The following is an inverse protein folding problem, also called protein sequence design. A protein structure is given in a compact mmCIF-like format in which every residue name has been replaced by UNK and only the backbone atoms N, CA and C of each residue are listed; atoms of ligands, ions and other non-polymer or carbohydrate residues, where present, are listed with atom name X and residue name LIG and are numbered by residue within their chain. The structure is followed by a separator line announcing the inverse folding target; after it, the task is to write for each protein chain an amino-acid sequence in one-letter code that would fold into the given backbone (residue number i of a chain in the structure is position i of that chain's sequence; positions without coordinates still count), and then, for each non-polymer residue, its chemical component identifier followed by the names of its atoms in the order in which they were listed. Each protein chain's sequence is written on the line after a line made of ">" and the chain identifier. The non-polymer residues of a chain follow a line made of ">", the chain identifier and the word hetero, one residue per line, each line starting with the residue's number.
data_IF_632693171904
#
_entry.id   IF_632693171904
#
_cell.length_a   1.000
_cell.length_b   1.000
_cell.length_c   1.000
_cell.angle_alpha   90.00
_cell.angle_beta   90.00
_cell.angle_gamma   90.00
#
_symmetry.space_group_name_H-M   'P 1'
#
loop_
_entity.id
_entity.type
_entity.pdbx_description
1 polymer ?
#
# COMPACT_ATOMS: atom_id res chain seq x y z
N UNK A 1 23.68 -1.83 15.14
CA UNK A 1 22.76 -0.77 15.24
C UNK A 1 21.46 -1.78 15.43
N UNK A 2 20.63 -2.55 14.78
CA UNK A 2 19.48 -3.82 15.12
C UNK A 2 19.66 -4.28 16.20
N UNK A 3 20.88 -5.31 16.97
CA UNK A 3 21.24 -6.06 18.12
C UNK A 3 20.92 -4.85 19.00
N UNK A 4 21.49 -3.94 19.13
CA UNK A 4 21.36 -2.96 20.61
C UNK A 4 19.56 -2.29 20.20
N UNK A 5 19.02 -2.10 19.52
CA UNK A 5 17.72 -2.00 19.38
C UNK A 5 16.75 -3.51 19.42
N UNK A 6 17.40 -4.34 19.49
CA UNK A 6 16.60 -5.53 20.51
C UNK A 6 15.96 -6.25 19.53
N UNK A 7 16.38 -6.18 17.70
CA UNK A 7 15.67 -6.88 17.03
C UNK A 7 16.88 -7.52 16.41
N UNK A 8 17.01 -9.03 15.92
CA UNK A 8 18.24 -9.12 15.11
C UNK A 8 17.68 -10.19 15.34
N UNK A 9 18.12 -10.84 13.45
CA UNK A 9 18.20 -12.08 13.00
C UNK A 9 19.61 -13.08 13.94
N UNK A 10 20.16 -12.59 14.17
CA UNK A 10 21.36 -13.09 14.53
C UNK A 10 22.52 -13.07 13.30
N UNK A 11 23.76 -12.94 14.32
CA UNK A 11 25.17 -12.80 13.43
C UNK A 11 24.67 -13.13 11.90
N UNK A 12 24.95 -14.57 12.21
CA UNK A 12 25.02 -15.46 11.16
C UNK A 12 23.92 -15.42 9.73
N UNK A 13 23.07 -15.31 10.47
CA UNK A 13 21.99 -14.70 9.47
C UNK A 13 21.56 -13.34 8.93
N UNK A 14 22.38 -12.77 10.07
CA UNK A 14 22.48 -10.99 9.15
C UNK A 14 23.55 -11.09 7.79
N UNK A 15 24.60 -11.96 8.01
CA UNK A 15 25.52 -12.44 6.62
C UNK A 15 25.05 -13.06 5.75
N UNK A 16 24.40 -14.38 6.09
CA UNK A 16 23.22 -14.95 4.96
C UNK A 16 22.42 -13.76 4.42
N UNK A 17 22.18 -12.98 5.02
CA UNK A 17 21.21 -12.02 4.31
C UNK A 17 21.73 -10.96 3.02
N UNK A 18 23.23 -10.60 4.04
CA UNK A 18 23.74 -9.97 3.37
C UNK A 18 24.34 -10.37 1.47
N UNK A 19 25.01 -11.61 1.59
CA UNK A 19 25.78 -12.42 0.68
C UNK A 19 24.69 -12.69 -0.32
N UNK A 20 23.49 -13.27 0.37
CA UNK A 20 22.36 -13.39 -1.32
C UNK A 20 22.06 -12.24 -1.56
N UNK A 21 21.77 -11.06 -0.90
CA UNK A 21 21.32 -9.91 -1.29
C UNK A 21 22.42 -9.52 -2.33
N UNK A 22 23.24 -9.73 -2.49
CA UNK A 22 24.97 -9.37 -3.54
C UNK A 22 24.67 -10.51 -4.44
N UNK A 23 24.07 -11.63 -4.09
CA UNK A 23 24.17 -12.34 -5.08
C UNK A 23 22.81 -12.28 -6.05
N UNK A 24 21.70 -11.69 -5.23
CA UNK A 24 20.50 -11.30 -5.70
C UNK A 24 20.85 -9.86 -6.84
N UNK A 25 21.50 -9.19 -6.46
CA UNK A 25 21.55 -7.76 -6.89
C UNK A 25 22.65 -8.03 -8.43
N UNK A 26 23.40 -9.26 -8.59
CA UNK A 26 24.41 -9.42 -9.61
C UNK A 26 23.29 -10.22 -10.77
N UNK A 27 22.64 -11.27 -10.13
CA UNK A 27 21.76 -11.87 -11.04
C UNK A 27 20.50 -11.16 -11.48
N UNK A 28 20.02 -10.21 -11.18
CA UNK A 28 18.77 -9.35 -11.55
C UNK A 28 19.39 -7.94 -11.71
N UNK A 29 20.64 -7.63 -11.84
CA UNK A 29 21.29 -6.42 -12.67
C UNK A 29 20.11 -5.58 -11.91
N UNK A 30 20.10 -5.14 -10.46
CA UNK A 30 19.99 -4.00 -9.81
C UNK A 30 20.46 -3.22 -9.74
N UNK A 31 19.96 -1.74 -9.83
CA UNK A 31 21.05 -1.00 -9.44
C UNK A 31 21.10 -0.37 -7.93
N UNK A 32 19.93 -0.98 -7.47
CA UNK A 32 19.97 -0.37 -5.40
C UNK A 32 19.01 -1.64 -5.37
N UNK A 33 19.39 -2.15 -4.11
CA UNK A 33 19.18 -3.42 -3.81
C UNK A 33 19.19 -2.99 -1.90
N UNK A 34 17.99 -3.46 -1.11
CA UNK A 34 18.12 -3.54 0.14
C UNK A 34 17.14 -4.72 0.56
N UNK A 35 17.28 -5.12 1.96
CA UNK A 35 16.83 -5.80 2.52
C UNK A 35 15.38 -5.04 2.99
N UNK A 36 14.48 -5.08 2.61
CA UNK A 36 12.99 -4.69 3.51
C UNK A 36 12.82 -5.12 4.60
N UNK A 37 12.83 -6.70 5.09
CA UNK A 37 12.22 -6.86 5.94
C UNK A 37 11.75 -8.45 6.10
N UNK A 38 11.01 -8.77 7.07
CA UNK A 38 10.59 -10.15 7.08
C UNK A 38 8.78 -10.37 7.25
N UNK A 39 8.14 -10.64 6.69
CA UNK A 39 6.63 -11.15 6.67
C UNK A 39 6.56 -12.27 7.55
N UNK A 40 5.79 -12.40 9.19
CA UNK A 40 5.66 -14.05 9.41
C UNK A 40 3.94 -14.32 8.65
N UNK A 41 3.96 -15.37 8.33
CA UNK A 41 3.30 -16.36 8.17
C UNK A 41 2.85 -17.27 9.00
N UNK A 42 1.59 -17.94 9.04
CA UNK A 42 1.06 -19.17 9.60
C UNK A 42 2.20 -20.57 9.01
N UNK A 43 2.75 -20.38 8.05
CA UNK A 43 3.67 -21.67 7.15
C UNK A 43 5.40 -21.54 7.79
N UNK A 44 5.64 -20.86 6.00
CA UNK A 44 6.98 -20.47 6.11
C UNK A 44 7.10 -19.02 6.09
N UNK A 45 7.84 -17.88 6.83
CA UNK A 45 7.86 -16.98 6.52
C UNK A 45 8.49 -16.16 5.47
N UNK A 46 8.17 -14.93 4.70
CA UNK A 46 8.99 -14.34 3.62
C UNK A 46 9.74 -13.74 4.21
N UNK A 47 11.06 -13.46 3.48
CA UNK A 47 11.92 -12.39 3.61
C UNK A 47 11.85 -12.05 2.63
N UNK A 48 11.95 -10.43 2.52
CA UNK A 48 11.55 -9.83 1.45
C UNK A 48 13.26 -8.51 1.34
N UNK A 49 13.14 -8.78 0.12
CA UNK A 49 14.48 -7.89 -0.59
C UNK A 49 13.36 -6.46 -1.40
N UNK A 50 13.56 -5.70 -1.47
CA UNK A 50 13.30 -4.51 -2.67
C UNK A 50 14.62 -3.95 -3.41
N UNK A 51 14.66 -3.52 -4.23
CA UNK A 51 15.30 -3.20 -5.36
C UNK A 51 14.93 -2.51 -6.52
N UNK A 52 15.49 -1.62 -7.28
CA UNK A 52 15.10 -1.21 -8.79
C UNK A 52 16.14 -1.82 -10.00
N UNK A 53 14.95 -2.22 -10.71
CA UNK A 53 15.47 -3.13 -11.73
C UNK A 53 15.22 -2.52 -13.28
N UNK A 54 16.13 -2.78 -14.12
CA UNK A 54 16.01 -2.12 -15.79
C UNK A 54 14.91 -3.34 -16.46
N UNK A 55 15.20 -4.46 -15.99
CA UNK A 55 14.63 -5.73 -16.72
C UNK A 55 13.10 -5.04 -16.53
N UNK A 56 12.44 -5.18 -18.35
CA UNK A 56 10.95 -5.02 -19.17
C UNK A 56 10.47 -5.98 -19.07
N UNK A 57 10.84 -6.96 -18.14
CA UNK A 57 9.95 -8.06 -17.69
C UNK A 57 8.13 -7.25 -16.95
N UNK A 58 7.76 -6.63 -17.77
CA UNK A 58 6.16 -6.26 -17.30
C UNK A 58 4.96 -7.28 -17.98
N UNK A 59 4.47 -7.83 -16.69
CA UNK A 59 3.29 -8.51 -16.76
C UNK A 59 2.50 -7.99 -17.66
N UNK A 60 1.59 -8.45 -18.55
CA UNK A 60 0.26 -7.16 -19.44
C UNK A 60 0.09 -6.36 -18.40
N UNK A 61 -0.13 -5.33 -18.15
CA UNK A 61 -0.77 -4.04 -17.47
C UNK A 61 -2.08 -4.35 -17.90
N UNK A 62 -3.05 -4.00 -16.70
CA UNK A 62 -4.34 -3.40 -17.25
C UNK A 62 -4.01 -1.32 -17.72
N UNK A 63 -5.01 -1.06 -18.10
CA UNK A 63 -4.88 0.10 -18.92
C UNK A 63 -4.36 1.18 -17.33
N UNK A 64 -5.48 1.04 -16.37
CA UNK A 64 -5.08 1.67 -14.87
C UNK A 64 -4.25 1.37 -14.01
N UNK A 65 -3.29 0.55 -14.42
CA UNK A 65 -2.09 0.14 -13.64
C UNK A 65 -1.04 1.23 -13.50
N UNK A 66 -0.58 1.80 -12.65
CA UNK A 66 0.98 2.18 -12.58
C UNK A 66 2.06 1.54 -13.41
N UNK A 67 2.80 2.04 -14.01
CA UNK A 67 3.88 1.06 -15.00
C UNK A 67 5.02 1.09 -13.95
N UNK A 68 5.77 -0.08 -14.13
CA UNK A 68 7.52 -0.42 -13.72
C UNK A 68 8.21 0.76 -13.76
N UNK A 69 8.54 0.65 -12.11
CA UNK A 69 8.98 2.13 -12.29
C UNK A 69 8.69 3.38 -11.71
N UNK A 70 7.48 3.05 -11.78
CA UNK A 70 6.65 4.44 -11.24
C UNK A 70 5.60 4.49 -9.98
N UNK A 71 5.08 5.41 -9.73
CA UNK A 71 4.23 5.45 -8.55
C UNK A 71 4.64 3.90 -7.57
N UNK A 72 3.32 3.39 -7.31
CA UNK A 72 3.43 2.13 -6.57
C UNK A 72 4.12 0.71 -6.96
N UNK A 73 4.30 0.79 -8.13
CA UNK A 73 5.59 0.08 -9.09
C UNK A 73 7.00 0.36 -9.24
N UNK A 74 7.32 1.54 -8.58
CA UNK A 74 9.04 1.68 -8.35
C UNK A 74 9.65 0.74 -8.09
N UNK A 75 9.78 0.05 -6.92
CA UNK A 75 10.23 -0.75 -6.34
C UNK A 75 9.97 -2.35 -7.27
N UNK A 76 10.47 -2.80 -7.34
CA UNK A 76 10.61 -4.54 -7.77
C UNK A 76 10.87 -5.31 -6.20
N UNK A 77 10.01 -6.16 -5.81
CA UNK A 77 10.31 -7.20 -4.73
C UNK A 77 10.75 -8.24 -5.11
N UNK A 78 11.33 -9.17 -4.04
CA UNK A 78 11.87 -10.86 -4.03
C UNK A 78 11.38 -11.06 -2.54
N UNK A 79 11.04 -12.29 -2.60
CA UNK A 79 10.51 -13.56 -1.76
C UNK A 79 11.64 -14.40 -1.72
N UNK A 80 11.80 -14.59 -0.76
CA UNK A 80 12.77 -16.47 -0.29
C UNK A 80 12.08 -16.96 0.97
N UNK A 81 11.41 -17.95 0.98
CA UNK A 81 11.30 -18.73 2.44
C UNK A 81 12.78 -18.95 3.51
N UNK A 82 13.64 -19.25 3.26
CA UNK A 82 15.31 -19.23 3.07
C UNK A 82 16.34 -18.24 2.34
N UNK A 83 16.71 -17.42 2.93
CA UNK A 83 17.90 -16.68 2.14
C UNK A 83 18.80 -17.60 2.10
N UNK A 84 18.93 -18.78 1.92
CA UNK A 84 19.93 -19.04 1.01
C UNK A 84 19.47 -20.12 0.00
N UNK A 85 18.08 -20.06 -0.47
CA UNK A 85 17.57 -20.65 -1.56
C UNK A 85 17.17 -19.22 -2.37
N UNK A 86 16.49 -19.67 -3.48
CA UNK A 86 16.22 -18.42 -4.89
C UNK A 86 15.46 -17.89 -4.19
N UNK A 87 15.17 -16.52 -5.08
CA UNK A 87 14.54 -15.12 -4.87
C UNK A 87 13.41 -14.87 -5.77
N UNK A 88 11.81 -14.92 -5.55
CA UNK A 88 11.27 -15.01 -6.36
C UNK A 88 10.34 -13.23 -6.33
N UNK A 89 11.01 -13.01 -7.57
CA UNK A 89 10.20 -12.53 -8.13
C UNK A 89 8.38 -12.00 -7.59
N UNK A 90 8.09 -10.85 -7.21
CA UNK A 90 6.52 -10.57 -6.90
C UNK A 90 6.18 -9.94 -8.06
N UNK A 91 4.81 -10.02 -8.19
CA UNK A 91 4.09 -9.78 -9.58
C UNK A 91 4.42 -7.74 -9.54
N UNK A 92 3.78 -7.40 -10.41
CA UNK A 92 3.25 -5.69 -10.03
C UNK A 92 1.98 -5.83 -9.71
N UNK A 93 1.92 -4.78 -8.82
CA UNK A 93 0.57 -3.81 -8.12
C UNK A 93 -0.28 -3.68 -9.04
N UNK A 94 -1.42 -3.59 -9.22
CA UNK A 94 -2.89 -3.16 -9.50
C UNK A 94 -3.72 -2.39 -8.14
N UNK A 95 -3.89 -1.03 -8.89
CA UNK A 95 -5.05 -0.62 -8.21
C UNK A 95 -6.03 -1.30 -7.08
N UNK A 96 -6.74 -2.38 -8.16
CA UNK A 96 -7.77 -3.04 -7.69
C UNK A 96 -7.28 -4.05 -6.31
N UNK A 97 -5.79 -4.57 -6.41
CA UNK A 97 -5.47 -5.02 -5.35
C UNK A 97 -4.97 -4.41 -3.80
N UNK A 98 -4.94 -3.45 -4.25
CA UNK A 98 -4.44 -2.58 -3.34
C UNK A 98 -5.62 -2.02 -1.95
N UNK A 99 -6.92 -1.53 -3.04
CA UNK A 99 -8.00 -1.48 -2.58
C UNK A 99 -8.79 -2.66 -1.65
N UNK A 100 -8.91 -3.61 -2.18
CA UNK A 100 -9.11 -4.83 -2.22
C UNK A 100 -8.07 -5.28 -0.55
N UNK A 101 -7.24 -4.87 -0.32
CA UNK A 101 -6.44 -5.75 0.51
C UNK A 101 -6.59 -4.22 1.80
N UNK A 102 -7.14 -3.31 1.67
CA UNK A 102 -7.77 -2.78 2.80
C UNK A 102 -8.94 -3.03 3.32
N UNK A 103 -9.60 -3.57 2.62
CA UNK A 103 -10.95 -4.01 3.18
C UNK A 103 -10.74 -5.30 3.63
N UNK A 104 -9.99 -6.55 3.77
CA UNK A 104 -9.60 -7.28 4.35
C UNK A 104 -8.68 -8.07 5.19
N UNK A 105 -8.72 -8.59 6.51
CA UNK A 105 -7.51 -8.95 8.07
C UNK A 105 -7.59 -10.46 6.98
N UNK A 106 -6.31 -10.71 7.15
CA UNK A 106 -5.45 -11.87 6.36
C UNK A 106 -3.96 -12.25 6.80
N UNK A 107 -3.97 -13.43 7.52
CA UNK A 107 -2.55 -13.89 7.87
C UNK A 107 -2.54 -15.02 6.83
N UNK A 108 -1.26 -14.59 6.40
CA UNK A 108 -0.54 -14.97 5.29
C UNK A 108 -0.25 -16.67 5.51
N UNK A 109 -0.01 -17.35 4.29
CA UNK A 109 -0.06 -18.72 4.38
C UNK A 109 1.46 -19.74 4.75
N UNK A 110 2.42 -18.56 4.04
CA UNK A 110 4.23 -18.66 3.36
C UNK A 110 3.89 -19.91 2.07
N UNK A 111 2.50 -19.92 1.57
CA UNK A 111 2.53 -20.28 -0.45
C UNK A 111 2.12 -18.98 -1.10
N UNK A 112 3.12 -18.67 -1.97
CA UNK A 112 2.86 -17.53 -2.76
C UNK A 112 1.96 -17.99 -3.83
N UNK A 113 1.44 -19.45 -3.91
CA UNK A 113 0.42 -19.91 -5.27
C UNK A 113 -0.72 -20.04 -4.25
N UNK A 114 -0.89 -19.85 -2.92
CA UNK A 114 -2.37 -19.73 -2.45
C UNK A 114 -3.07 -19.22 -2.80
N UNK A 115 -4.61 -19.39 -2.90
CA UNK A 115 -6.10 -18.45 -2.96
C UNK A 115 -6.14 -17.95 -2.18
N UNK A 116 -6.54 -16.90 -1.98
CA UNK A 116 -7.09 -15.82 -0.49
C UNK A 116 -8.44 -15.93 -0.78
N UNK A 117 -8.62 -16.30 0.01
CA UNK A 117 -10.07 -17.28 0.64
C UNK A 117 -10.64 -15.97 1.72
N UNK A 118 -10.63 -14.50 1.60
CA UNK A 118 -12.07 -14.03 2.08
C UNK A 118 -13.13 -13.38 1.51
N UNK A 119 -13.97 -12.54 2.13
CA UNK A 119 -14.55 -11.69 1.98
C UNK A 119 -14.84 -9.92 2.24
N UNK A 120 -14.31 -8.76 1.26
CA UNK A 120 -14.88 -9.81 -0.55
C UNK A 120 -13.43 -10.41 -0.86
N UNK A 121 -14.15 -10.98 -1.85
CA UNK A 121 -13.26 -11.56 -2.69
C UNK A 121 -11.81 -10.85 -3.30
N UNK A 122 -10.81 -11.42 -3.18
CA UNK A 122 -9.46 -10.72 -3.71
C UNK A 122 -9.37 -11.50 -5.13
N UNK A 123 -9.13 -10.29 -5.57
CA UNK A 123 -9.29 -11.11 -7.66
C UNK A 123 -7.17 -11.82 -7.63
N UNK A 124 -6.66 -12.80 -6.98
CA UNK A 124 -5.99 -13.04 -6.93
C UNK A 124 -5.20 -13.52 -5.92
N UNK A 125 -3.55 -14.13 -6.58
CA UNK A 125 -2.82 -15.28 -5.57
C UNK A 125 -2.38 -14.32 -4.45
N UNK A 126 -2.02 -15.02 -3.14
CA UNK A 126 -1.24 -14.96 -2.42
C UNK A 126 -0.28 -14.03 -2.56
N UNK A 127 0.63 -14.47 -3.67
CA UNK A 127 2.00 -13.39 -4.34
C UNK A 127 1.19 -11.88 -4.11
N UNK A 128 0.56 -11.62 -5.12
CA UNK A 128 -0.33 -10.65 -5.62
C UNK A 128 -0.86 -9.13 -4.21
N UNK A 129 -1.80 -10.32 -3.27
CA UNK A 129 -2.04 -9.85 -1.81
C UNK A 129 -0.35 -9.29 -1.15
N UNK A 130 0.41 -10.68 -1.02
CA UNK A 130 1.55 -9.67 -0.20
C UNK A 130 2.32 -8.92 -1.03
N UNK A 131 2.48 -8.10 -2.53
CA UNK A 131 2.92 -7.42 -3.08
C UNK A 131 2.08 -6.05 -2.51
N UNK A 132 0.79 -6.14 -2.56
CA UNK A 132 -0.01 -5.25 -2.48
C UNK A 132 -0.07 -4.65 -0.87
N UNK A 133 0.11 -5.30 0.27
CA UNK A 133 0.68 -5.25 1.57
C UNK A 133 2.21 -4.86 1.88
N UNK A 134 3.20 -5.20 0.81
CA UNK A 134 4.89 -4.58 1.35
C UNK A 134 4.27 -3.01 1.02
N UNK A 135 3.95 -2.89 -0.61
CA UNK A 135 3.71 -1.32 -0.94
C UNK A 135 2.57 -0.18 -0.09
N UNK A 136 1.98 -1.03 0.41
CA UNK A 136 1.11 -0.32 1.60
C UNK A 136 2.19 0.04 2.47
N UNK A 137 2.50 -0.74 3.40
CA UNK A 137 3.36 -0.40 4.49
C UNK A 137 4.52 0.28 4.06
N UNK A 138 5.43 -0.07 3.07
CA UNK A 138 6.50 1.24 2.24
C UNK A 138 6.01 2.09 2.77
N UNK A 139 5.11 2.58 1.67
CA UNK A 139 4.35 4.12 1.21
C UNK A 139 4.00 4.62 2.53
N UNK A 140 3.65 3.73 3.45
CA UNK A 140 3.34 4.35 5.20
C UNK A 140 4.39 4.49 5.50
N UNK A 141 5.60 3.81 6.02
CA UNK A 141 7.07 3.52 6.96
C UNK A 141 7.78 4.03 6.82
N UNK A 142 8.20 3.86 5.20
CA UNK A 142 9.78 4.46 4.43
C UNK A 142 9.95 5.01 5.57
N UNK A 143 11.22 5.54 6.20
CA UNK A 143 11.07 7.21 6.64
C UNK A 143 12.61 7.62 5.99
N UNK A 144 13.06 8.76 6.04
CA UNK A 144 14.47 9.72 5.93
C UNK A 144 14.51 10.97 6.27
N UNK A 145 15.59 11.15 7.01
CA UNK A 145 16.25 12.33 7.68
C UNK A 145 15.63 13.41 6.35
N UNK A 146 15.22 14.54 7.04
CA UNK A 146 14.67 15.69 6.24
C UNK A 146 15.80 16.60 5.54
N UNK A 147 15.94 16.82 4.38
CA UNK A 147 16.97 17.95 3.20
C UNK A 147 18.46 16.26 3.02
N UNK A 148 18.15 15.40 3.09
CA UNK A 148 18.72 14.40 2.11
C UNK A 148 18.01 14.07 1.09
N UNK A 149 16.72 14.22 0.71
CA UNK A 149 16.09 14.18 -0.88
C UNK A 149 15.73 15.24 -0.66
N UNK A 150 15.13 16.06 -2.08
CA UNK A 150 14.48 16.65 -2.78
C UNK A 150 13.45 16.64 -4.01
N UNK A 151 12.12 17.36 -3.85
CA UNK A 151 11.25 16.49 -5.10
C UNK A 151 12.17 17.56 -6.62
N UNK A 152 12.10 16.66 -7.37
CA UNK A 152 12.51 16.95 -8.37
C UNK A 152 11.60 18.07 -9.01
N UNK A 153 12.61 19.09 -9.89
CA UNK A 153 11.77 20.49 -10.30
C UNK A 153 11.36 19.85 -11.62
N UNK A 154 11.56 19.08 -12.33
CA UNK A 154 11.33 18.85 -14.10
C UNK A 154 9.98 17.35 -13.30
N UNK A 155 9.80 16.57 -12.91
CA UNK A 155 9.09 16.13 -12.26
C UNK A 155 8.34 15.67 -11.07
N UNK A 156 7.70 16.60 -10.44
CA UNK A 156 7.37 16.60 -8.70
C UNK A 156 7.21 15.56 -7.94
N UNK A 157 6.95 14.15 -8.94
CA UNK A 157 6.02 12.96 -8.30
C UNK A 157 7.88 12.05 -8.60
N UNK A 158 8.95 12.57 -8.81
CA UNK A 158 10.31 11.92 -8.52
C UNK A 158 11.14 12.70 -7.37
N UNK A 159 12.17 11.92 -6.49
CA UNK A 159 12.58 12.39 -5.97
C UNK A 159 14.30 12.12 -5.99
N UNK A 160 14.56 13.41 -6.40
CA UNK A 160 16.69 13.50 -6.08
C UNK A 160 17.18 13.71 -5.24
N UNK A 161 18.52 13.55 -5.12
CA UNK A 161 19.50 13.77 -3.88
C UNK A 161 20.10 15.64 -3.86
N UNK A 162 19.85 16.00 -2.85
CA UNK A 162 20.28 17.27 -2.63
C UNK A 162 21.79 17.34 -2.91
N UNK A 163 22.19 18.28 -3.93
CA UNK A 163 23.89 18.20 -4.48
C UNK A 163 24.35 18.56 -3.76
N UNK A 164 23.63 19.51 -2.46
CA UNK A 164 25.16 19.91 -1.00
C UNK A 164 25.47 18.65 -0.16
N UNK A 165 26.58 18.61 0.26
CA UNK A 165 27.28 17.35 1.47
C UNK A 165 26.01 17.37 2.55
N UNK A 166 25.11 16.45 2.22
CA UNK A 166 23.82 16.15 3.24
C UNK A 166 24.90 16.56 4.81
N UNK A 167 24.28 17.14 5.73
CA UNK A 167 25.09 17.10 7.38
C UNK A 167 24.38 16.38 7.62
N UNK A 168 24.03 15.10 7.68
CA UNK A 168 22.96 14.24 9.37
C UNK A 168 22.89 15.16 10.31
N UNK A 169 21.62 15.34 10.52
CA UNK A 169 21.22 15.94 12.14
C UNK A 169 22.19 15.34 12.95
N UNK A 170 22.76 16.37 14.00
CA UNK A 170 22.64 15.83 15.48
C UNK A 170 21.88 14.39 16.15
N UNK A 171 22.77 13.72 17.14
CA UNK A 171 22.30 12.51 17.83
C UNK A 171 21.57 12.77 18.57
N UNK A 172 20.89 14.13 19.10
CA UNK A 172 19.65 14.61 19.61
C UNK A 172 18.77 15.25 18.94
N UNK A 173 19.09 15.57 17.80
CA UNK A 173 18.15 16.14 16.74
C UNK A 173 17.20 14.94 16.23
N UNK A 174 18.36 14.01 16.29
CA UNK A 174 17.18 12.55 15.37
C UNK A 174 16.25 12.20 16.34
N UNK A 175 15.88 12.71 17.53
CA UNK A 175 14.85 12.07 18.46
C UNK A 175 13.95 12.60 17.56
N UNK A 176 13.96 13.45 17.61
CA UNK A 176 12.54 14.62 17.58
C UNK A 176 12.09 14.34 16.02
N UNK A 177 10.54 14.29 15.85
CA UNK A 177 10.13 13.34 14.82
C UNK A 177 9.86 14.28 13.86
N UNK A 178 10.10 15.80 14.25
CA UNK A 178 10.10 17.10 12.91
C UNK A 178 11.57 16.67 12.31
N UNK A 179 12.43 16.03 12.67
CA UNK A 179 13.96 15.82 11.82
C UNK A 179 13.10 14.70 10.55
N UNK A 180 12.62 13.92 10.31
CA UNK A 180 11.98 12.76 9.34
C UNK A 180 10.87 13.25 8.50
N UNK A 181 10.90 12.17 7.72
CA UNK A 181 9.66 12.82 6.43
C UNK A 181 9.58 11.75 5.63
N UNK A 182 8.13 11.05 5.41
CA UNK A 182 8.61 9.80 4.60
C UNK A 182 9.27 9.68 3.25
N UNK A 183 9.37 9.00 2.94
CA UNK A 183 10.20 8.54 1.42
C UNK A 183 9.62 8.96 0.81
N UNK A 184 8.38 8.04 0.61
CA UNK A 184 7.43 7.87 -0.46
C UNK A 184 5.96 8.85 0.21
N UNK A 185 4.87 8.92 -1.15
CA UNK A 185 4.07 9.36 -1.55
C UNK A 185 2.88 8.14 -0.44
N UNK A 186 2.02 9.25 -0.03
CA UNK A 186 0.71 7.84 0.51
C UNK A 186 0.09 7.10 -0.83
N UNK A 187 -0.70 6.67 -0.61
CA UNK A 187 -1.65 5.90 -1.62
C UNK A 187 -2.93 6.99 -1.11
N UNK A 188 -3.39 6.87 -2.46
CA UNK A 188 -4.53 7.77 -2.54
C UNK A 188 -5.89 6.33 -2.83
N UNK A 189 -7.24 6.40 -2.27
CA UNK A 189 -8.07 5.91 -2.13
C UNK A 189 -8.50 4.80 -2.98
N UNK A 190 -7.95 5.15 -4.62
CA UNK A 190 -8.25 3.98 -5.80
C UNK A 190 -6.69 3.00 -5.67
N UNK A 191 -5.93 3.52 -4.54
CA UNK A 191 -4.83 2.29 -4.11
C UNK A 191 -3.60 2.65 -5.42
N UNK A 192 -3.44 3.93 -5.66
CA UNK A 192 -2.41 5.03 -6.45
C UNK A 192 -1.40 5.77 -5.77
N UNK A 193 -0.23 5.83 -6.23
CA UNK A 193 0.49 7.00 -5.84
C UNK A 193 -0.21 8.33 -6.49
N UNK A 194 -0.70 8.61 -7.91
CA UNK A 194 -0.72 9.22 -8.82
C UNK A 194 -2.52 8.82 -8.72
N UNK A 195 -3.41 10.12 -8.32
CA UNK A 195 -4.69 9.87 -8.53
C UNK A 195 -4.90 9.31 -10.00
N UNK A 196 -6.05 8.70 -10.30
CA UNK A 196 -6.19 8.28 -11.92
C UNK A 196 -7.52 9.39 -12.31
N UNK A 197 -7.93 9.77 -13.76
CA UNK A 197 -9.11 10.32 -13.96
C UNK A 197 -8.93 9.80 -14.98
N UNK A 198 -10.48 8.54 -15.48
CA UNK A 198 -10.06 7.97 -16.90
C UNK A 198 -10.52 8.90 -18.25
N UNK A 199 -9.53 9.02 -18.90
CA UNK A 199 -10.06 9.73 -20.17
C UNK A 199 -11.34 9.23 -20.69
N UNK A 200 -11.89 8.48 -20.79
CA UNK A 200 -13.17 7.86 -21.50
C UNK A 200 -14.79 8.72 -21.14
N UNK A 201 -14.57 9.31 -19.85
CA UNK A 201 -15.76 9.63 -18.93
C UNK A 201 -16.41 11.30 -19.52
N UNK A 202 -17.51 10.82 -19.07
CA UNK A 202 -18.16 12.38 -19.53
C UNK A 202 -17.74 13.42 -18.41
N UNK A 203 -17.92 14.91 -19.14
CA UNK A 203 -17.22 15.70 -18.87
C UNK A 203 -18.25 16.28 -17.09
N UNK A 204 -19.22 16.08 -16.88
CA UNK A 204 -19.43 15.88 -15.76
C UNK A 204 -19.16 14.91 -14.69
N UNK A 205 -18.58 13.71 -14.97
CA UNK A 205 -17.79 12.63 -14.45
C UNK A 205 -16.75 13.11 -14.21
N UNK A 206 -15.56 13.41 -15.06
CA UNK A 206 -14.37 13.98 -14.94
C UNK A 206 -14.47 15.21 -14.01
N UNK A 207 -15.58 16.13 -14.02
CA UNK A 207 -15.52 17.35 -12.90
C UNK A 207 -15.46 16.76 -11.56
N UNK A 208 -16.31 15.39 -11.61
CA UNK A 208 -16.80 14.91 -10.32
C UNK A 208 -15.40 13.96 -9.56
N UNK A 209 -14.57 13.83 -10.72
CA UNK A 209 -13.54 12.98 -10.19
C UNK A 209 -12.12 13.69 -10.23
N UNK A 210 -12.48 14.63 -10.74
CA UNK A 210 -11.61 15.86 -10.57
C UNK A 210 -11.34 16.47 -8.80
N UNK A 211 -12.58 16.90 -8.53
CA UNK A 211 -13.14 16.84 -7.12
C UNK A 211 -12.48 15.88 -5.88
N UNK A 212 -12.88 14.95 -6.60
CA UNK A 212 -12.59 13.38 -5.80
C UNK A 212 -11.25 13.88 -5.34
N UNK A 213 -10.18 14.01 -6.89
CA UNK A 213 -8.64 13.91 -6.38
C UNK A 213 -8.49 15.22 -5.69
N UNK A 214 -8.94 15.57 -5.57
CA UNK A 214 -8.27 16.75 -4.52
C UNK A 214 -8.87 16.98 -3.01
N UNK A 215 -9.76 16.07 -2.96
CA UNK A 215 -9.88 15.72 -1.49
C UNK A 215 -8.27 15.12 -0.54
N UNK A 216 -8.01 15.83 0.86
CA UNK A 216 -7.18 15.29 1.37
C UNK A 216 -6.31 13.98 1.28
N UNK A 217 -7.16 12.74 1.52
CA UNK A 217 -7.28 12.03 1.51
C UNK A 217 -6.41 11.03 -0.01
N UNK A 218 -6.83 11.88 -1.14
CA UNK A 218 -6.21 11.41 -2.48
C UNK A 218 -5.06 12.58 -2.37
N UNK A 219 -4.87 13.48 -2.22
CA UNK A 219 -3.15 14.80 -2.31
C UNK A 219 -2.58 13.95 -1.19
N UNK A 220 -0.92 13.26 -1.77
CA UNK A 220 -0.52 13.25 -1.02
C UNK A 220 1.25 14.67 -1.37
N UNK A 221 1.55 15.23 -0.21
CA UNK A 221 2.94 15.70 -0.28
C UNK A 221 3.68 14.94 -0.11
N UNK A 222 5.26 14.99 -1.32
CA UNK A 222 6.09 14.29 -1.10
C UNK A 222 7.16 14.75 0.20
N UNK A 223 8.00 13.63 1.07
CA UNK A 223 8.56 13.88 1.94
C UNK A 223 7.70 14.58 3.09
N UNK A 224 6.80 14.19 3.69
CA UNK A 224 5.61 14.45 4.25
C UNK A 224 6.35 14.44 5.55
N UNK A 225 5.87 15.30 6.82
CA UNK A 225 6.85 14.98 7.76
C UNK A 225 6.38 14.40 8.60
N UNK A 226 6.29 13.88 9.27
CA UNK A 226 6.03 12.27 10.63
C UNK A 226 5.64 13.26 11.86
N UNK A 227 5.97 14.33 12.08
CA UNK A 227 5.98 15.21 13.62
C UNK A 227 4.30 15.57 13.45
N UNK A 228 3.52 15.82 12.00
CA UNK A 228 2.35 16.27 11.50
C UNK A 228 1.24 14.95 11.33
N UNK A 229 1.50 13.83 11.29
CA UNK A 229 0.77 12.87 11.62
C UNK A 229 0.48 12.31 13.07
N UNK A 230 -0.76 12.49 12.77
CA UNK A 230 -1.70 12.18 13.99
C UNK A 230 -2.40 10.56 13.64
N UNK A 231 -3.07 9.92 14.64
CA UNK A 231 -3.81 8.59 14.72
C UNK A 231 -4.98 8.94 14.52
N UNK A 232 -5.94 8.24 13.70
CA UNK A 232 -7.16 8.64 13.34
C UNK A 232 -8.58 8.62 14.59
N UNK A 233 -8.02 8.32 15.69
CA UNK A 233 -9.15 8.28 16.33
C UNK A 233 -8.54 9.29 18.14
N UNK A 234 -7.24 9.59 17.82
CA UNK A 234 -6.97 10.67 18.53
C UNK A 234 -6.02 11.56 18.32
N UNK A 235 -6.62 12.85 17.95
CA UNK A 235 -6.03 14.02 17.48
C UNK A 235 -5.18 14.45 18.20
N UNK A 236 -4.94 14.31 19.77
CA UNK A 236 -3.45 14.47 20.32
C UNK A 236 -2.72 13.44 20.59
N UNK A 237 -2.74 11.95 19.97
CA UNK A 237 -1.91 11.13 19.64
C UNK A 237 -0.93 11.17 18.78
N UNK A 238 0.17 10.64 18.86
CA UNK A 238 1.59 10.84 17.81
C UNK A 238 1.32 9.44 17.21
N UNK A 239 0.90 9.50 15.80
CA UNK A 239 1.34 7.80 15.37
C UNK A 239 2.58 6.87 15.63
N UNK A 240 3.50 7.99 15.92
CA UNK A 240 5.17 7.18 15.73
C UNK A 240 5.90 7.62 17.29
N UNK A 241 6.42 6.41 18.29
CA UNK A 241 6.95 6.22 18.74
C UNK A 241 8.36 6.07 19.02
N UNK A 242 9.48 7.31 19.33
CA UNK A 242 10.91 7.38 19.83
C UNK A 242 10.83 6.73 21.05
N UNK A 243 11.91 5.51 21.19
CA UNK A 243 13.05 4.84 21.75
C UNK A 243 14.38 4.98 21.62
N UNK A 244 15.12 5.53 22.88
CA UNK A 244 16.29 5.27 23.18
C UNK A 244 17.01 3.59 23.49
N UNK A 245 17.83 3.08 23.00
CA UNK A 245 18.29 1.55 23.57
C UNK A 245 19.49 1.79 23.37
N UNK A 246 20.50 1.12 24.32
CA UNK A 246 21.82 1.23 24.62
C UNK A 246 22.48 1.93 25.38
N UNK A 247 23.79 2.32 25.70
CA UNK A 247 24.21 3.10 26.37
C UNK A 247 24.32 4.85 26.07
N UNK A 248 23.52 5.50 26.84
CA UNK A 248 23.12 6.92 26.31
C UNK A 248 24.08 7.99 27.02
N UNK A 249 25.48 7.42 27.49
CA UNK A 249 26.91 7.78 27.97
C UNK A 249 27.20 8.42 26.88
N UNK A 250 27.62 9.89 27.22
CA UNK A 250 28.33 10.70 26.11
C UNK A 250 29.98 10.64 26.05
N UNK A 251 30.56 10.46 24.91
CA UNK A 251 31.68 10.19 24.97
C UNK A 251 32.73 11.40 24.13
N UNK A 252 32.99 12.26 25.24
CA UNK A 252 33.79 14.13 24.19
C UNK A 252 35.29 13.19 24.08
N UNK A 253 35.38 13.04 22.73
CA UNK A 253 36.90 13.24 21.93
C UNK A 253 37.26 14.62 21.68
N UNK A 254 38.51 15.01 21.26
CA UNK A 254 38.75 16.03 20.95
C UNK A 254 38.08 16.67 19.63
N UNK A 255 37.81 16.01 18.63
CA UNK A 255 37.10 15.88 17.45
C UNK A 255 35.68 15.54 17.34
N UNK A 256 35.03 15.15 18.24
CA UNK A 256 33.78 14.26 18.13
C UNK A 256 32.95 14.10 19.40
N UNK A 257 31.99 14.30 19.88
CA UNK A 257 30.97 13.91 20.70
C UNK A 257 30.37 12.08 20.47
N UNK A 258 30.88 11.03 20.28
CA UNK A 258 30.51 9.97 20.37
C UNK A 258 29.23 9.57 21.52
N UNK A 259 28.36 9.18 20.43
CA UNK A 259 26.94 8.59 21.63
C UNK A 259 26.52 6.95 21.06
N UNK A 260 27.06 5.95 21.71
CA UNK A 260 27.01 4.57 20.97
C UNK A 260 25.48 3.95 21.41
N UNK A 261 24.55 4.73 21.83
CA UNK A 261 23.23 4.47 21.84
C UNK A 261 22.15 4.57 20.49
N UNK A 262 21.19 4.19 20.49
CA UNK A 262 20.87 3.85 19.03
C UNK A 262 19.39 4.35 19.08
N UNK A 263 18.45 4.96 18.52
CA UNK A 263 17.60 5.52 18.12
C UNK A 263 16.51 4.47 17.64
N UNK A 264 15.41 4.25 17.92
CA UNK A 264 14.36 3.64 17.44
C UNK A 264 12.91 4.07 17.34
N UNK A 265 12.82 4.59 15.81
CA UNK A 265 11.09 5.25 15.57
C UNK A 265 10.27 3.88 15.47
N UNK A 266 9.43 3.37 15.95
CA UNK A 266 8.11 2.64 15.88
C UNK A 266 7.04 3.28 15.63
N UNK A 267 5.90 2.55 14.21
CA UNK A 267 5.15 3.14 14.25
C UNK A 267 3.84 2.37 15.09
N UNK A 268 2.97 2.93 15.30
CA UNK A 268 2.05 2.23 16.13
C UNK A 268 0.30 1.94 15.06
N UNK A 269 0.46 2.39 14.03
CA UNK A 269 -0.42 1.58 12.73
C UNK A 269 0.23 0.54 11.93
N UNK A 270 1.93 0.58 12.00
CA UNK A 270 2.44 -0.61 11.19
C UNK A 270 3.06 -1.19 11.98
N UNK A 271 2.59 -1.93 13.41
CA UNK A 271 3.22 -2.66 14.25
C UNK A 271 4.03 -3.98 13.70
N UNK A 272 5.86 -3.92 14.09
CA UNK A 272 6.37 -4.14 13.30
C UNK A 272 7.51 -3.88 12.37
N UNK A 273 6.98 -2.76 12.11
CA UNK A 273 8.28 -0.70 11.74
C UNK A 273 9.05 -0.57 12.42
N UNK A 274 10.49 -0.62 12.07
CA UNK A 274 11.01 -0.35 12.82
C UNK A 274 12.13 0.77 12.06
N UNK A 275 12.01 2.20 11.85
CA UNK A 275 13.68 2.62 11.90
C UNK A 275 14.60 3.14 12.75
N UNK A 276 15.75 2.60 12.31
CA UNK A 276 16.55 2.80 13.53
C UNK A 276 18.18 3.35 13.01
N UNK A 277 18.51 4.00 14.15
CA UNK A 277 19.00 5.54 13.54
C UNK A 277 20.34 5.19 14.34
N UNK A 278 21.70 5.55 14.21
CA UNK A 278 22.72 5.22 15.39
C UNK A 278 24.28 6.25 14.33
N UNK A 279 24.46 7.23 15.01
CA UNK A 279 26.09 7.85 14.26
C UNK A 279 26.03 8.34 12.94
N UNK A 280 25.22 8.97 12.13
CA UNK A 280 25.22 9.02 10.71
C UNK A 280 24.56 7.95 9.44
N UNK A 281 23.96 6.84 9.98
CA UNK A 281 23.48 5.55 9.31
C UNK A 281 22.43 5.61 9.97
N UNK A 282 21.27 5.68 9.30
CA UNK A 282 19.85 4.89 9.84
C UNK A 282 19.60 3.42 9.03
N UNK A 283 18.26 3.19 9.28
CA UNK A 283 18.06 1.74 8.17
C UNK A 283 16.54 1.56 8.45
N UNK A 284 15.69 1.44 7.85
CA UNK A 284 14.02 1.03 8.02
C UNK A 284 13.66 -0.67 7.98
N UNK A 285 13.09 -1.25 8.62
CA UNK A 285 13.08 -2.69 8.57
C UNK A 285 11.69 -2.93 8.87
N UNK A 286 10.77 -3.86 8.26
CA UNK A 286 9.93 -4.24 8.48
C UNK A 286 9.91 -5.91 9.33
N UNK A 287 9.37 -6.70 10.25
CA UNK A 287 9.46 -7.19 10.51
C UNK A 287 8.31 -7.74 11.29
N UNK A 288 6.81 -8.23 11.16
CA UNK A 288 5.40 -8.55 11.26
C UNK A 288 4.69 -9.13 10.47
N UNK A 289 3.46 -8.97 11.27
CA UNK A 289 2.55 -9.98 10.16
C UNK A 289 1.59 -9.30 8.87
N UNK A 290 2.33 -8.04 9.08
CA UNK A 290 1.60 -7.01 7.97
C UNK A 290 -0.04 -6.77 7.96
N UNK A 291 -0.18 -6.82 9.45
CA UNK A 291 -1.66 -6.06 9.64
C UNK A 291 -1.47 -4.84 10.04
N UNK A 292 -2.31 -4.37 9.35
CA UNK A 292 -2.68 -2.66 9.67
C UNK A 292 -3.49 -3.05 11.38
N UNK A 293 -2.56 -2.24 12.58
CA UNK A 293 -3.13 -2.05 13.54
C UNK A 293 -3.69 -1.14 13.53
N UNK A 294 -5.57 -0.97 12.68
CA UNK A 294 -6.36 -0.10 13.03
C UNK A 294 -6.61 0.30 14.27
N UNK A 295 -6.69 1.56 15.03
CA UNK A 295 -7.70 2.04 16.22
C UNK A 295 -8.99 1.67 16.24
N UNK A 296 -9.52 2.01 14.87
CA UNK A 296 -10.58 1.54 14.86
C UNK A 296 -11.02 -0.36 14.88
N UNK A 297 -11.68 -0.75 15.75
CA UNK A 297 -12.43 -2.34 14.98
C UNK A 297 -12.22 -2.48 13.87
N UNK A 298 -11.81 -3.35 13.59
CA UNK A 298 -12.09 -4.26 12.11
C UNK A 298 -13.51 -4.45 11.93
N UNK A 299 -14.29 -4.20 10.98
CA UNK A 299 -15.46 -3.83 10.97
C UNK A 299 -15.57 -4.83 9.64
N UNK A 300 -15.81 -6.43 9.59
CA UNK A 300 -16.23 -7.27 8.50
C UNK A 300 -17.01 -6.63 7.39
N UNK A 301 -16.86 -6.50 5.80
CA UNK A 301 -18.00 -6.32 5.07
C UNK A 301 -19.20 -6.88 5.16
N UNK A 302 -20.39 -6.05 5.31
CA UNK A 302 -21.49 -6.67 4.62
C UNK A 302 -21.53 -7.22 3.23
N UNK A 303 -22.43 -8.29 3.00
CA UNK A 303 -23.00 -8.47 1.80
C UNK A 303 -23.86 -7.15 1.00
N UNK A 304 -23.44 -6.79 -0.43
CA UNK A 304 -24.11 -6.28 -1.43
C UNK A 304 -25.39 -6.16 -1.06
N UNK A 305 -26.30 -5.06 -1.03
CA UNK A 305 -27.90 -5.01 -1.11
C UNK A 305 -28.36 -5.95 -2.31
N UNK A 306 -29.56 -6.44 -2.05
CA UNK A 306 -30.41 -7.16 -3.21
C UNK A 306 -30.62 -5.99 -4.48
N UNK A 307 -30.39 -6.44 -5.50
CA UNK A 307 -31.01 -5.63 -6.39
C UNK A 307 -32.38 -5.08 -6.48
N UNK A 308 -32.76 -3.96 -6.65
CA UNK A 308 -33.96 -3.47 -6.44
C UNK A 308 -34.77 -4.33 -7.16
N UNK A 309 -35.71 -4.86 -7.07
CA UNK A 309 -37.05 -5.23 -8.47
C UNK A 309 -37.16 -3.64 -9.42
N UNK A 310 -37.53 -4.51 -10.59
CA UNK A 310 -37.84 -3.01 -11.81
C UNK A 310 -39.16 -2.99 -11.00
N UNK A 311 -39.18 -1.82 -11.29
CA UNK A 311 -40.43 -1.28 -11.10
C UNK A 311 -41.23 -1.76 -12.32
N UNK A 312 -42.59 -1.92 -11.19
CA UNK A 312 -44.07 -2.86 -12.24
C UNK A 312 -44.12 -1.76 -13.12
N UNK A 313 -44.56 -2.02 -14.78
CA UNK A 313 -45.40 -1.11 -15.58
C UNK A 313 -46.36 -1.28 -15.53
N UNK A 314 -46.85 0.23 -15.74
CA UNK A 314 -48.27 0.58 -15.50
C UNK A 314 -49.22 -0.80 -16.66
N UNK A 315 -50.27 -0.66 -16.00
CA UNK A 315 -51.09 -1.62 -16.27
C UNK A 315 -51.65 -1.01 -17.90
N UNK A 316 -51.51 -1.22 -18.58
CA UNK A 316 -51.94 -0.61 -20.02
C UNK A 316 -53.55 -1.39 -20.18
N UNK A 317 -54.58 -0.55 -20.24
CA UNK A 317 -55.92 -1.02 -20.57
C UNK A 317 -56.04 -2.21 -21.88
N UNK A 318 -56.62 -3.34 -21.60
CA UNK A 318 -56.70 -4.58 -22.56
C UNK A 318 -57.15 -3.96 -23.88
N UNK A 319 -56.68 -3.92 -25.29
CA UNK A 319 -57.27 -3.31 -26.54
C UNK A 319 -58.98 -3.40 -26.45
N UNK A 320 -59.65 -3.22 -25.96
CA UNK A 320 -61.45 -3.23 -26.40
C UNK A 320 -61.31 -2.78 -27.55
N UNK A 321 -61.95 -3.72 -28.16
CA UNK A 321 -62.51 -3.53 -29.92
C UNK A 321 -63.90 -1.97 -29.00
N UNK A 322 -63.71 -1.02 -29.68
CA UNK A 322 -64.76 0.13 -29.14
C UNK A 322 -66.12 -0.03 -29.79
N UNK A 323 -65.86 -0.95 -30.86
CA UNK A 323 -67.23 -1.28 -31.66
C UNK A 323 -67.47 -2.69 -30.95
N UNK A 324 -68.79 -3.05 -30.43
CA UNK A 324 -69.29 -4.63 -29.98
C UNK A 324 -69.43 -5.11 -31.50
N UNK A 325 -68.79 -6.26 -31.74
CA UNK A 325 -69.40 -6.85 -33.01
C UNK A 325 -70.59 -7.39 -33.63
N UNK A 326 -70.76 -6.91 -34.44
CA UNK A 326 -71.96 -6.78 -35.25
C UNK A 326 -72.95 -7.70 -34.73
N UNK A 327 -73.93 -7.49 -33.81
CA UNK A 327 -74.98 -8.65 -33.37
C UNK A 327 -75.31 -9.01 -34.57
N UNK A 328 -75.03 -10.86 -34.68
CA UNK A 328 -75.51 -11.65 -35.48
C UNK A 328 -76.87 -11.82 -35.52
N UNK A 329 -77.74 -11.13 -36.29
CA UNK A 329 -78.90 -11.65 -36.52
C UNK A 329 -79.59 -12.68 -36.11
N UNK A 330 -80.25 -13.38 -35.06
CA UNK A 330 -80.84 -14.54 -35.77
C UNK A 330 -81.49 -14.33 -36.47
N UNK A 331 -82.02 -15.18 -37.90
CA UNK A 331 -82.79 -15.73 -38.34
C UNK A 331 -84.52 -16.06 -37.98
N UNK A 332 -84.28 -16.23 -36.54
CA UNK A 332 -85.56 -17.20 -36.50
C UNK A 332 -86.67 -15.86 -34.95
N UNK A 333 -86.50 -14.72 -34.99
CA UNK A 333 -87.39 -13.52 -34.83
C UNK A 333 -88.24 -12.99 -35.36
N UNK A 334 -87.95 -13.26 -37.09
CA UNK A 334 -88.68 -12.19 -38.19
C UNK A 334 -90.22 -13.41 -38.45
N UNK A 335 -90.47 -14.69 -37.17
CA UNK A 335 -91.77 -15.53 -37.66
C UNK A 335 -92.59 -15.27 -36.24
N UNK A 336 -92.46 -14.52 -35.52
CA UNK A 336 -93.58 -14.13 -34.17
C UNK A 336 -94.09 -12.47 -34.36
N UNK A 337 -94.80 -12.47 -35.23
CA UNK A 337 -95.75 -11.47 -35.19
C UNK A 337 -96.73 -11.30 -36.37
N UNK A 338 -97.65 -12.01 -35.63
CA UNK A 338 -99.26 -12.67 -36.61
C UNK A 338 -99.97 -11.25 -35.89
#
# INVERSE_FOLDING_TARGET
>A
MLQIAGISFGEEEVQNISMSLRKLAQQTNASQIRFWGKILTSGKDYYVAEGITSNQNADVLLKDAEPKGYGANTYTFWVAHNVLEEWFELPLVIPEHVTSARKIKYIFTGDLNANVKTYPPFNGKEKHLLKAQIVRISCATILTPKGLYQASEVDPNQIEFVEDPFKLPEYLELKELGTWCHLHPFLNTQGRQTYYIDPSLNEEQKAAAEEEAQKEENVSERLKDIAEEKTENEETQLNWIVRECGDSQQFSTDEATLQYSVIVIKSKTWVGHYTICNNKRWTNIYIGYGLKTNQQPFVPIQPEDMCAEVEDTDEQPEPNHKEPPPKEENPDEADLQE
#
